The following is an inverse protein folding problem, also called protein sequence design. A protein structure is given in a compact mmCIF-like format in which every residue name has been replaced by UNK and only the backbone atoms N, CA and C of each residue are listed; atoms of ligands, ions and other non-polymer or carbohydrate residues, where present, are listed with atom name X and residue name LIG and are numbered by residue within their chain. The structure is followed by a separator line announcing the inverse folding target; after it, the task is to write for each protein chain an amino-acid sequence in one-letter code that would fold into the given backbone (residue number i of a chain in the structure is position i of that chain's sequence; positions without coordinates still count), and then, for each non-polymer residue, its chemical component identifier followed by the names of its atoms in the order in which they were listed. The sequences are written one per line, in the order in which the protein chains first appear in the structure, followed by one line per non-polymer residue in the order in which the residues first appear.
data_IF_216334164194
#
_entry.id   IF_216334164194
#
_cell.length_a   1.000
_cell.length_b   1.000
_cell.length_c   1.000
_cell.angle_alpha   90.00
_cell.angle_beta   90.00
_cell.angle_gamma   90.00
#
_symmetry.space_group_name_H-M   'P 1'
#
loop_
_entity.id
_entity.type
_entity.pdbx_description
1 polymer ?
#
# COMPACT_ATOMS: atom_id res chain seq x y z
N UNK A 1 -40.79 -9.39 -5.01
CA UNK A 1 -39.70 -8.39 -5.29
C UNK A 1 -38.22 -9.62 -5.58
N UNK A 2 -38.59 -10.11 -6.67
CA UNK A 2 -37.23 -10.74 -7.31
C UNK A 2 -37.36 -10.46 -8.93
N UNK A 3 -36.55 -9.56 -8.99
CA UNK A 3 -36.74 -9.87 -10.61
C UNK A 3 -34.67 -8.65 -11.27
N UNK A 4 -33.80 -9.32 -11.08
CA UNK A 4 -32.15 -8.06 -11.25
C UNK A 4 -31.40 -9.55 -11.35
N UNK A 5 -31.29 -10.39 -12.11
CA UNK A 5 -30.05 -11.59 -12.28
C UNK A 5 -29.96 -11.60 -13.33
N UNK A 6 -30.76 -11.98 -14.34
CA UNK A 6 -30.89 -12.03 -15.61
C UNK A 6 -29.59 -11.64 -16.51
N UNK A 7 -29.59 -10.23 -16.98
CA UNK A 7 -29.08 -9.26 -17.60
C UNK A 7 -27.30 -8.96 -18.17
N UNK A 8 -26.93 -9.76 -16.62
CA UNK A 8 -25.56 -9.75 -16.15
C UNK A 8 -24.77 -10.52 -17.00
N UNK A 9 -25.17 -12.18 -17.42
CA UNK A 9 -24.86 -13.29 -18.41
C UNK A 9 -24.37 -12.92 -19.53
N UNK A 10 -25.46 -12.83 -20.18
CA UNK A 10 -25.48 -12.48 -21.74
C UNK A 10 -24.59 -11.04 -22.17
N UNK A 11 -24.21 -10.44 -21.30
CA UNK A 11 -23.12 -9.70 -21.22
C UNK A 11 -22.01 -10.29 -21.17
N UNK A 12 -21.70 -10.52 -20.46
CA UNK A 12 -20.50 -11.86 -20.00
C UNK A 12 -19.74 -12.27 -20.89
N UNK A 13 -20.89 -13.36 -21.45
CA UNK A 13 -20.72 -14.17 -22.62
C UNK A 13 -20.51 -13.43 -24.26
N UNK A 14 -20.83 -12.31 -24.13
CA UNK A 14 -20.54 -11.34 -25.13
C UNK A 14 -19.10 -10.89 -25.37
N UNK A 15 -18.47 -10.40 -23.98
CA UNK A 15 -17.60 -10.28 -23.87
C UNK A 15 -16.24 -10.85 -24.48
N UNK A 16 -16.58 -12.32 -23.19
CA UNK A 16 -15.75 -13.36 -23.70
C UNK A 16 -15.77 -13.68 -25.04
N UNK A 17 -16.72 -13.74 -25.81
CA UNK A 17 -16.86 -14.04 -27.34
C UNK A 17 -15.85 -13.14 -28.08
N UNK A 18 -16.23 -12.27 -27.90
CA UNK A 18 -15.36 -10.48 -28.92
C UNK A 18 -13.90 -11.26 -27.91
N UNK A 19 -13.87 -11.54 -27.12
CA UNK A 19 -12.27 -11.60 -26.50
C UNK A 19 -11.64 -12.72 -27.26
N UNK A 20 -12.67 -13.77 -26.86
CA UNK A 20 -11.59 -14.75 -28.12
C UNK A 20 -11.22 -14.09 -29.53
N UNK A 21 -12.13 -13.97 -30.02
CA UNK A 21 -12.12 -13.59 -31.19
C UNK A 21 -11.27 -12.40 -31.85
N UNK A 22 -10.96 -11.75 -31.05
CA UNK A 22 -9.78 -10.57 -30.96
C UNK A 22 -8.40 -11.02 -30.49
N UNK A 23 -8.61 -12.15 -29.79
CA UNK A 23 -7.27 -13.52 -29.29
C UNK A 23 -6.89 -14.32 -30.50
N UNK A 24 -7.55 -14.21 -31.43
CA UNK A 24 -7.55 -15.24 -32.58
C UNK A 24 -7.30 -14.43 -33.64
N UNK A 25 -7.75 -13.10 -33.84
CA UNK A 25 -6.83 -12.08 -34.63
C UNK A 25 -5.47 -11.86 -34.31
N UNK A 26 -5.19 -11.59 -33.72
CA UNK A 26 -3.64 -11.56 -32.49
C UNK A 26 -2.80 -12.33 -33.04
N UNK A 27 -3.30 -13.98 -32.86
CA UNK A 27 -2.66 -15.27 -32.91
C UNK A 27 -2.02 -15.32 -34.27
N UNK A 28 -3.38 -15.10 -35.61
CA UNK A 28 -3.41 -15.28 -36.79
C UNK A 28 -2.11 -14.10 -37.26
N UNK A 29 -2.27 -12.95 -36.93
CA UNK A 29 -1.57 -11.99 -37.23
C UNK A 29 -0.24 -12.04 -36.43
N UNK A 30 -0.24 -12.25 -35.38
CA UNK A 30 1.39 -12.74 -35.45
C UNK A 30 1.90 -13.89 -35.91
N UNK A 31 1.29 -14.53 -36.84
CA UNK A 31 1.64 -16.38 -37.27
C UNK A 31 1.91 -15.32 -38.36
N UNK A 32 0.90 -14.16 -38.98
CA UNK A 32 2.05 -13.34 -40.56
C UNK A 32 2.74 -12.47 -40.55
N UNK A 33 3.17 -12.62 -39.27
CA UNK A 33 4.49 -11.55 -39.04
C UNK A 33 5.58 -12.02 -40.46
N UNK A 34 6.22 -11.84 -41.45
CA UNK A 34 7.01 -12.17 -42.28
C UNK A 34 8.19 -12.08 -42.06
N UNK A 35 9.02 -13.40 -42.32
CA UNK A 35 10.24 -13.98 -41.47
C UNK A 35 11.49 -12.63 -41.72
N UNK A 36 11.61 -11.45 -42.21
CA UNK A 36 11.99 -10.47 -41.96
C UNK A 36 11.59 -9.75 -40.70
N UNK A 37 10.76 -9.88 -40.27
CA UNK A 37 10.42 -9.45 -38.31
C UNK A 37 11.02 -10.45 -37.53
N UNK A 38 10.54 -11.56 -37.92
CA UNK A 38 10.79 -12.66 -36.61
C UNK A 38 12.18 -12.70 -36.40
N UNK A 39 13.39 -12.49 -37.11
CA UNK A 39 14.56 -12.12 -36.78
C UNK A 39 14.46 -10.61 -35.95
N UNK A 40 13.68 -9.75 -35.80
CA UNK A 40 13.98 -8.94 -34.75
C UNK A 40 12.89 -9.21 -33.42
N UNK A 41 12.00 -10.58 -33.67
CA UNK A 41 11.77 -10.75 -32.30
C UNK A 41 12.80 -11.33 -31.22
N UNK A 42 14.02 -11.85 -31.61
CA UNK A 42 14.54 -12.14 -31.16
C UNK A 42 15.28 -10.90 -30.04
N UNK A 43 15.81 -9.91 -31.14
CA UNK A 43 16.15 -8.68 -30.22
C UNK A 43 15.63 -8.00 -29.70
N UNK A 44 13.85 -7.74 -30.16
CA UNK A 44 13.09 -7.25 -29.35
C UNK A 44 12.94 -7.11 -28.06
N UNK A 45 13.29 -8.54 -27.57
CA UNK A 45 13.18 -9.38 -26.23
C UNK A 45 14.57 -8.91 -25.60
N UNK A 46 15.74 -9.22 -26.07
CA UNK A 46 17.15 -9.10 -25.71
C UNK A 46 17.02 -7.56 -25.21
N UNK A 47 16.45 -6.64 -25.77
CA UNK A 47 16.79 -5.19 -24.91
C UNK A 47 15.56 -4.82 -24.08
N UNK A 48 14.48 -5.70 -24.12
CA UNK A 48 13.37 -5.94 -22.96
C UNK A 48 14.16 -6.78 -21.60
N UNK A 49 14.51 -7.84 -21.54
CA UNK A 49 15.09 -8.93 -20.26
C UNK A 49 16.75 -7.63 -20.21
N UNK A 50 16.79 -7.03 -20.92
CA UNK A 50 18.27 -6.62 -20.70
C UNK A 50 17.82 -4.72 -19.84
N UNK A 51 16.98 -4.54 -20.44
CA UNK A 51 16.68 -3.39 -19.51
C UNK A 51 15.62 -3.56 -18.39
N UNK A 52 14.84 -4.75 -18.32
CA UNK A 52 14.08 -5.49 -17.06
C UNK A 52 14.98 -5.52 -16.27
N UNK A 53 16.19 -6.51 -16.40
CA UNK A 53 17.47 -6.64 -15.74
C UNK A 53 18.26 -5.27 -15.36
N UNK A 54 18.11 -4.77 -15.84
CA UNK A 54 19.10 -3.07 -14.96
C UNK A 54 17.58 -2.32 -14.23
N UNK A 55 17.06 -2.83 -14.87
CA UNK A 55 15.91 -1.94 -14.06
C UNK A 55 15.58 -2.38 -12.49
N UNK A 56 15.70 -3.71 -12.50
CA UNK A 56 15.52 -4.75 -11.24
C UNK A 56 16.83 -4.41 -10.62
N UNK A 57 17.72 -4.27 -10.82
CA UNK A 57 19.25 -4.29 -10.22
C UNK A 57 18.82 -3.19 -9.40
N UNK A 58 18.79 -1.90 -10.31
CA UNK A 58 18.86 -0.91 -9.84
C UNK A 58 17.61 -0.36 -8.62
N UNK A 59 16.52 -1.14 -8.86
CA UNK A 59 15.61 -0.95 -7.57
C UNK A 59 16.04 -1.16 -6.15
N UNK A 60 17.18 -2.55 -6.65
CA UNK A 60 17.70 -3.47 -5.51
C UNK A 60 18.77 -2.65 -5.34
N UNK A 61 19.67 -2.25 -5.90
CA UNK A 61 20.80 -1.70 -5.29
C UNK A 61 20.79 -0.33 -5.14
N UNK A 62 20.10 0.24 -5.31
CA UNK A 62 19.24 1.47 -4.12
C UNK A 62 19.04 1.65 -3.07
N UNK A 63 18.16 0.49 -2.68
CA UNK A 63 17.58 0.74 -1.29
C UNK A 63 18.85 0.35 -0.32
N UNK A 64 19.09 1.28 0.84
CA UNK A 64 20.17 1.14 1.73
C UNK A 64 19.26 0.23 2.72
N UNK A 65 19.11 -0.74 3.41
CA UNK A 65 19.03 -1.95 4.61
C UNK A 65 18.60 -1.13 5.60
N UNK A 66 20.09 -0.34 5.86
CA UNK A 66 20.40 0.57 6.85
C UNK A 66 18.88 1.42 7.63
N UNK A 67 19.08 2.37 6.26
CA UNK A 67 18.02 3.05 6.30
C UNK A 67 16.36 2.60 6.50
N UNK A 68 15.94 1.28 5.92
CA UNK A 68 14.93 1.06 5.97
C UNK A 68 15.01 0.41 7.79
N UNK A 69 15.90 -0.25 8.02
CA UNK A 69 15.68 -0.39 9.75
C UNK A 69 15.37 0.55 10.70
N UNK A 70 16.27 1.85 10.13
CA UNK A 70 15.83 2.96 10.83
C UNK A 70 14.76 3.68 10.76
N UNK A 71 13.98 4.03 9.47
CA UNK A 71 12.87 4.36 9.36
C UNK A 71 11.67 2.83 9.75
N UNK A 72 12.21 2.02 10.12
CA UNK A 72 10.75 0.52 10.45
C UNK A 72 11.00 1.50 12.30
N UNK A 73 12.48 1.31 12.45
CA UNK A 73 12.57 1.71 13.84
C UNK A 73 11.63 3.19 14.05
N UNK A 74 11.95 4.52 13.65
CA UNK A 74 11.18 5.99 14.14
C UNK A 74 9.63 5.52 13.88
N UNK A 75 9.43 4.52 12.95
CA UNK A 75 7.50 4.42 12.59
C UNK A 75 7.08 3.65 13.92
N UNK A 76 8.05 2.12 14.58
CA UNK A 76 7.74 1.63 15.47
C UNK A 76 7.56 2.66 16.91
N UNK A 77 8.02 3.30 16.98
CA UNK A 77 8.26 4.55 17.91
C UNK A 77 7.17 5.33 17.78
N UNK A 78 7.40 5.67 16.95
CA UNK A 78 5.98 7.10 16.57
C UNK A 78 4.28 6.22 16.55
N UNK A 79 4.25 4.95 16.44
CA UNK A 79 3.25 4.33 16.87
C UNK A 79 2.30 3.92 18.30
N UNK A 80 4.05 3.54 18.91
CA UNK A 80 4.12 3.32 20.52
C UNK A 80 3.78 4.91 21.01
N UNK A 81 4.25 5.97 20.56
CA UNK A 81 3.71 7.12 21.26
C UNK A 81 2.45 7.88 20.80
N UNK A 82 2.03 7.65 19.69
CA UNK A 82 0.56 8.31 19.01
C UNK A 82 -0.37 7.48 19.75
N UNK A 83 -0.07 6.09 19.91
CA UNK A 83 -1.74 5.48 20.49
C UNK A 83 -1.73 4.85 21.84
N UNK A 84 -0.05 5.53 22.56
CA UNK A 84 -0.24 5.76 24.04
C UNK A 84 -0.97 6.65 24.37
N UNK A 85 -1.71 6.26 26.12
CA UNK A 85 -3.00 6.62 27.02
C UNK A 85 -2.63 7.96 26.77
N UNK A 86 -1.13 8.52 26.87
CA UNK A 86 -0.90 9.99 26.89
C UNK A 86 -1.58 10.79 25.65
N UNK A 87 -1.34 10.73 24.41
CA UNK A 87 -1.67 10.84 23.43
C UNK A 87 -3.03 10.81 22.64
N UNK A 88 -3.05 9.64 22.33
CA UNK A 88 -4.52 9.14 20.82
C UNK A 88 -5.13 8.23 21.88
N UNK A 89 -4.57 7.26 22.48
CA UNK A 89 -4.81 6.18 23.49
C UNK A 89 -5.99 5.94 23.66
N UNK A 90 -7.11 6.89 24.20
CA UNK A 90 -8.13 6.92 24.55
C UNK A 90 -9.10 7.63 23.69
N UNK A 91 -8.65 8.42 22.76
CA UNK A 91 -9.58 8.45 21.55
C UNK A 91 -9.80 7.32 20.33
N UNK A 92 -9.02 6.90 20.42
CA UNK A 92 -8.69 5.11 19.52
C UNK A 92 -9.63 4.35 19.52
N UNK A 93 -9.80 3.72 21.17
CA UNK A 93 -10.83 3.13 21.49
C UNK A 93 -12.17 3.54 21.15
N UNK A 94 -12.77 2.33 20.51
CA UNK A 94 -14.11 2.31 20.72
C UNK A 94 -15.26 1.49 21.22
N UNK A 95 -14.56 0.45 22.32
CA UNK A 95 -15.27 -0.27 22.50
C UNK A 95 -14.38 -0.31 24.50
N UNK A 96 -14.85 -0.33 25.23
CA UNK A 96 -14.91 -0.46 26.86
C UNK A 96 -13.42 -1.02 27.02
N UNK A 97 -12.48 -0.99 27.75
CA UNK A 97 -11.48 -1.96 28.08
C UNK A 97 -12.36 -3.17 29.08
N UNK A 98 -10.94 -3.94 28.34
CA UNK A 98 -11.50 -5.62 28.91
C UNK A 98 -11.16 -5.54 30.31
N UNK A 99 -11.72 -6.09 31.54
CA UNK A 99 -11.62 -6.39 32.93
C UNK A 99 -10.31 -7.03 32.74
N UNK A 100 -9.54 -6.85 33.56
CA UNK A 100 -7.62 -7.15 33.90
C UNK A 100 -7.60 -8.38 33.88
N UNK A 101 -8.87 -9.46 34.53
CA UNK A 101 -8.76 -10.65 34.48
C UNK A 101 -9.02 -11.09 33.02
N UNK A 102 -9.62 -10.68 31.92
CA UNK A 102 -9.57 -11.18 30.72
C UNK A 102 -8.60 -11.04 29.90
N UNK A 103 -7.87 -10.09 30.27
CA UNK A 103 -6.60 -9.76 29.34
C UNK A 103 -5.27 -10.73 28.98
N UNK A 104 -5.55 -11.45 28.13
CA UNK A 104 -4.12 -11.98 27.86
C UNK A 104 -2.69 -11.00 27.43
N UNK A 105 -2.23 -11.39 27.76
CA UNK A 105 -0.68 -10.53 27.79
C UNK A 105 -0.26 -11.21 27.36
N UNK A 106 0.60 -10.72 25.53
CA UNK A 106 1.40 -11.30 25.14
C UNK A 106 2.49 -10.08 24.81
N UNK A 107 2.76 -9.23 25.31
CA UNK A 107 3.03 -7.88 24.66
C UNK A 107 4.29 -7.99 23.95
N UNK A 108 5.56 -9.04 24.25
CA UNK A 108 6.41 -9.35 23.20
C UNK A 108 5.73 -9.54 21.94
N UNK A 109 5.00 -10.43 21.56
CA UNK A 109 4.24 -10.99 20.37
C UNK A 109 3.61 -9.26 19.55
N UNK A 110 2.91 -8.72 20.39
CA UNK A 110 2.11 -7.47 19.85
C UNK A 110 3.07 -6.39 19.38
N UNK A 111 4.59 -6.11 20.08
CA UNK A 111 5.25 -5.41 19.99
C UNK A 111 5.87 -6.12 18.86
N UNK A 112 6.16 -7.33 18.86
CA UNK A 112 7.37 -7.98 17.69
C UNK A 112 6.50 -7.98 15.91
N UNK A 113 5.19 -8.01 16.38
CA UNK A 113 4.32 -8.14 14.96
C UNK A 113 4.39 -6.87 14.55
N UNK A 114 4.31 -6.12 15.84
CA UNK A 114 4.10 -4.45 15.37
C UNK A 114 5.37 -3.75 14.41
N UNK A 115 6.47 -4.18 14.83
CA UNK A 115 8.02 -3.88 14.51
C UNK A 115 8.23 -4.60 12.96
N UNK A 116 7.64 -5.99 12.89
CA UNK A 116 7.42 -6.55 11.67
C UNK A 116 6.97 -5.38 10.79
N UNK A 117 5.46 -5.61 11.09
CA UNK A 117 5.13 -4.84 10.23
C UNK A 117 5.54 -3.57 9.37
N UNK A 118 6.22 -2.22 10.81
CA UNK A 118 6.87 -1.59 10.81
C UNK A 118 7.89 -1.48 9.56
N UNK A 119 8.67 -3.07 9.45
CA UNK A 119 9.88 -2.73 8.56
C UNK A 119 9.51 -3.11 7.47
N UNK A 120 8.07 -3.73 6.87
CA UNK A 120 7.49 -4.20 5.94
C UNK A 120 6.82 -2.64 5.12
N UNK A 121 6.11 -2.21 6.24
CA UNK A 121 5.90 -0.71 5.71
C UNK A 121 7.02 0.48 4.74
N UNK A 122 8.33 0.31 6.03
CA UNK A 122 9.40 0.88 5.16
C UNK A 122 9.95 0.16 4.41
N UNK A 123 9.76 -0.51 3.88
CA UNK A 123 10.41 -1.52 3.00
C UNK A 123 10.05 -1.29 1.36
N UNK A 124 8.23 -0.73 1.79
CA UNK A 124 7.18 -0.75 0.53
C UNK A 124 7.35 0.74 0.49
N UNK A 125 7.73 1.88 1.07
CA UNK A 125 7.60 2.83 1.21
C UNK A 125 9.01 3.29 0.17
N UNK A 126 10.35 2.59 0.67
CA UNK A 126 11.54 2.40 0.28
C UNK A 126 11.19 2.30 -1.44
N UNK A 127 10.78 1.10 -1.78
CA UNK A 127 10.43 0.91 -3.40
C UNK A 127 9.83 1.57 -3.63
N UNK A 128 8.75 2.41 -3.30
CA UNK A 128 7.48 3.35 -3.51
C UNK A 128 7.91 4.82 -3.97
N UNK A 129 9.13 5.12 -3.14
CA UNK A 129 9.86 6.31 -3.59
C UNK A 129 11.29 6.36 -4.55
N UNK A 130 11.46 5.26 -4.18
CA UNK A 130 12.88 4.94 -5.04
C UNK A 130 14.18 5.77 -3.75
N UNK A 131 15.28 5.57 -4.48
CA UNK A 131 16.66 5.97 -3.53
C UNK A 131 16.57 7.43 -3.37
N UNK A 132 17.06 8.45 -2.28
CA UNK A 132 17.10 9.12 -1.94
C UNK A 132 15.79 10.19 -2.50
N UNK A 133 14.59 10.66 -1.53
CA UNK A 133 13.64 10.96 -2.32
C UNK A 133 13.76 12.70 -1.37
N UNK A 134 13.32 13.66 -2.63
CA UNK A 134 13.83 14.84 -1.67
C UNK A 134 12.37 15.22 -0.63
N UNK A 135 12.71 15.70 0.68
CA UNK A 135 12.56 16.46 1.22
C UNK A 135 10.41 16.69 0.78
N UNK A 136 10.64 17.41 0.15
CA UNK A 136 9.25 17.95 -0.28
C UNK A 136 8.36 16.59 -0.79
N UNK A 137 8.75 15.59 -1.60
CA UNK A 137 8.19 14.65 -1.83
C UNK A 137 8.02 13.93 -0.34
N UNK A 138 8.94 13.58 0.28
CA UNK A 138 8.42 13.17 1.54
C UNK A 138 7.88 13.63 2.26
N UNK A 139 7.20 15.24 2.62
CA UNK A 139 5.94 15.79 3.04
C UNK A 139 4.95 15.63 2.22
N UNK A 140 4.67 15.77 1.15
CA UNK A 140 3.37 15.64 0.17
C UNK A 140 2.84 14.32 0.21
N UNK A 141 3.91 13.29 0.12
CA UNK A 141 3.50 12.04 0.24
C UNK A 141 3.14 11.57 1.17
N UNK A 142 3.70 11.99 2.42
CA UNK A 142 2.66 11.88 3.83
C UNK A 142 1.49 11.95 3.82
N UNK A 143 1.99 13.48 3.73
CA UNK A 143 -0.12 14.73 3.65
C UNK A 143 -0.90 13.80 2.96
N UNK A 144 -0.82 13.47 1.64
CA UNK A 144 -1.25 12.70 0.80
C UNK A 144 -2.19 11.47 1.83
N UNK A 145 -0.96 10.33 1.88
CA UNK A 145 -1.40 9.00 2.70
C UNK A 145 -2.15 9.25 3.65
N UNK A 146 -2.29 10.68 4.65
CA UNK A 146 -2.65 10.60 6.17
C UNK A 146 -4.20 11.18 5.39
N UNK A 147 -4.33 12.24 3.84
CA UNK A 147 -5.55 12.32 3.69
C UNK A 147 -6.31 11.50 3.22
N UNK A 148 -5.89 10.66 2.37
CA UNK A 148 -6.22 9.17 2.15
C UNK A 148 -7.46 8.49 2.98
N UNK A 149 -6.90 8.22 4.60
CA UNK A 149 -6.64 7.35 5.47
C UNK A 149 -7.88 8.40 6.42
N UNK A 150 -8.08 9.50 6.45
CA UNK A 150 -8.68 11.08 7.32
C UNK A 150 -10.23 10.18 6.14
N UNK A 151 -10.21 10.36 4.77
CA UNK A 151 -11.42 10.22 4.06
C UNK A 151 -12.26 8.45 4.14
N UNK A 152 -11.10 7.57 3.80
CA UNK A 152 -11.47 6.38 3.96
C UNK A 152 -11.82 5.54 5.31
N UNK A 153 -11.38 6.66 6.05
CA UNK A 153 -11.77 6.58 7.85
C UNK A 153 -13.00 6.92 8.22
N UNK A 154 -13.41 7.85 7.50
CA UNK A 154 -14.69 8.45 7.70
C UNK A 154 -16.13 7.83 7.03
N UNK A 155 -15.77 7.01 5.99
CA UNK A 155 -16.40 5.55 5.19
C UNK A 155 -16.77 4.73 6.08
N UNK A 156 -15.61 4.13 6.76
CA UNK A 156 -15.29 2.94 7.21
C UNK A 156 -16.25 2.87 9.05
N UNK A 157 -16.23 3.63 9.24
CA UNK A 157 -16.27 3.99 10.63
C UNK A 157 -17.81 4.34 10.96
N UNK A 158 -18.24 5.36 9.34
CA UNK A 158 -19.84 5.59 9.47
C UNK A 158 -20.71 4.33 9.27
N UNK A 159 -20.00 3.38 8.97
CA UNK A 159 -20.79 2.13 8.56
C UNK A 159 -21.22 1.64 9.61
N UNK A 160 -20.00 1.44 10.38
CA UNK A 160 -20.36 1.10 11.87
C UNK A 160 -20.72 1.19 12.82
N UNK A 161 -21.39 2.62 12.66
CA UNK A 161 -22.88 3.10 13.24
C UNK A 161 -22.22 3.96 14.58
N UNK A 162 -20.71 4.34 13.98
CA UNK A 162 -20.25 5.57 15.28
C UNK A 162 -21.14 6.64 14.93
N UNK A 163 -21.05 7.72 16.58
CA UNK A 163 -21.82 8.61 16.28
C UNK A 163 -20.81 9.52 15.59
N UNK A 164 -21.48 10.94 14.37
CA UNK A 164 -21.01 11.74 14.21
C UNK A 164 -19.51 12.11 14.78
N UNK A 165 -19.22 12.55 15.93
CA UNK A 165 -17.98 13.11 16.22
C UNK A 165 -17.05 11.89 16.87
N UNK A 166 -17.24 10.54 17.41
CA UNK A 166 -16.77 9.77 17.14
C UNK A 166 -15.68 9.58 15.79
N UNK A 167 -16.72 8.97 14.60
CA UNK A 167 -15.95 9.27 13.47
C UNK A 167 -14.94 10.12 12.98
N UNK A 168 -15.14 11.60 13.26
CA UNK A 168 -14.44 12.61 12.55
C UNK A 168 -13.17 12.11 13.69
N UNK A 169 -13.26 11.93 14.99
CA UNK A 169 -12.30 11.63 15.74
C UNK A 169 -11.10 10.77 15.33
N UNK A 170 -11.96 9.56 15.45
CA UNK A 170 -10.88 8.53 14.82
C UNK A 170 -10.35 8.25 13.23
N UNK A 171 -11.23 9.33 12.53
CA UNK A 171 -10.51 9.33 11.03
C UNK A 171 -9.70 10.01 11.43
N UNK A 172 -9.30 11.49 11.81
CA UNK A 172 -8.31 12.47 12.24
C UNK A 172 -7.05 11.60 12.94
N UNK A 173 -7.72 10.93 14.01
CA UNK A 173 -6.23 10.10 14.69
C UNK A 173 -5.55 9.15 13.88
N UNK A 174 -6.30 8.34 13.04
CA UNK A 174 -5.99 7.11 12.02
C UNK A 174 -5.23 8.30 10.85
N UNK A 175 -6.11 9.14 9.99
CA UNK A 175 -5.13 9.96 8.83
C UNK A 175 -3.66 10.77 9.71
N UNK A 176 -3.83 11.36 10.88
CA UNK A 176 -2.68 11.80 11.38
C UNK A 176 -1.56 10.89 11.45
N UNK A 177 -1.92 9.79 12.00
CA UNK A 177 -0.95 8.83 12.32
C UNK A 177 -0.11 8.82 10.63
N UNK A 178 -0.63 8.24 9.67
CA UNK A 178 -0.16 7.94 8.71
C UNK A 178 0.98 9.04 8.10
N UNK A 179 -0.30 10.48 8.10
CA UNK A 179 0.51 11.46 7.54
C UNK A 179 1.66 11.70 8.06
N UNK A 180 2.13 11.31 9.61
CA UNK A 180 3.75 11.67 10.49
C UNK A 180 4.15 10.58 10.28
N UNK A 181 4.02 9.21 10.44
CA UNK A 181 4.21 7.78 9.81
C UNK A 181 5.24 7.99 8.33
N UNK A 182 4.55 8.37 7.43
CA UNK A 182 5.20 8.88 5.96
C UNK A 182 6.26 9.69 5.71
N UNK A 183 5.79 10.81 6.78
CA UNK A 183 6.82 11.70 6.61
C UNK A 183 7.93 11.56 7.11
N UNK A 184 8.08 10.57 8.17
CA UNK A 184 8.60 10.07 9.17
C UNK A 184 9.92 9.23 8.23
N UNK A 185 9.52 8.46 7.39
CA UNK A 185 9.85 7.19 6.56
C UNK A 185 10.54 8.07 5.73
N UNK A 186 10.16 9.20 4.86
CA UNK A 186 10.50 9.97 3.43
C UNK A 186 11.76 10.63 4.32
N UNK A 187 11.63 11.29 5.89
CA UNK A 187 13.00 11.93 6.16
C UNK A 187 14.06 11.19 6.37
N UNK A 188 13.72 10.05 6.76
CA UNK A 188 14.78 9.06 7.06
C UNK A 188 15.68 8.97 5.87
N UNK A 189 14.60 8.21 4.67
CA UNK A 189 15.53 7.56 3.72
C UNK A 189 15.59 9.32 2.56
N UNK A 190 15.34 10.44 2.94
CA UNK A 190 16.14 11.55 2.64
C UNK A 190 17.63 11.95 3.20
N UNK A 191 17.84 10.83 4.21
CA UNK A 191 19.23 11.62 4.79
C UNK A 191 20.46 10.30 5.16
N UNK A 192 19.93 9.15 3.87
CA UNK A 192 20.51 7.90 3.88
C UNK A 192 21.03 7.80 2.60
#
# INVERSE_FOLDING_TARGET
MQARTHRNVAYFDRAVRQLRTYLGYLERDAARVPASVSGLRGQDFAWQDAAQAQTRSRVMAGINLLAVLVAAMVTFVVGGIWYAPLLFGEGWQTHPRLPDHLRVHKPALIFGIGFLLSLIAALMFAIFLGPRPSMQVAVVTGCAAGLVWVVTGFARNYRSGLSKGKNLELSLINGGFHAVQFMALGLVFANF
#
